data_IF_150252402781
#
_entry.id   IF_150252402781
#
_cell.length_a   1.000
_cell.length_b   1.000
_cell.length_c   1.000
_cell.angle_alpha   90.00
_cell.angle_beta   90.00
_cell.angle_gamma   90.00
#
_symmetry.space_group_name_H-M   'P 1'
#
loop_
_entity.id
_entity.type
_entity.pdbx_description
1 polymer ?
#
# COMPACT_ATOMS: atom_id res chain seq x y z
N UNK A 1 -1.20 -6.25 5.80
CA UNK A 1 -0.57 -5.66 4.89
C UNK A 1 -1.67 -4.10 4.44
N UNK A 2 -1.44 -3.28 3.56
CA UNK A 2 -2.33 -2.93 3.13
C UNK A 2 -1.96 -2.04 1.57
N UNK A 3 -2.64 -1.61 1.39
CA UNK A 3 -2.50 -0.63 -0.30
C UNK A 3 -2.65 0.78 -0.22
N UNK A 4 -1.39 1.32 -0.74
CA UNK A 4 -1.66 2.93 -1.04
C UNK A 4 -2.00 3.38 -2.90
N UNK A 5 -2.45 4.52 -2.49
CA UNK A 5 -2.47 4.68 -4.03
C UNK A 5 -1.69 6.68 -3.92
N UNK A 6 -0.31 6.89 -4.82
CA UNK A 6 0.10 7.92 -4.67
C UNK A 6 -0.40 8.56 -6.09
N UNK A 7 -1.80 9.97 -5.79
CA UNK A 7 -1.66 10.92 -6.77
C UNK A 7 -0.73 11.32 -7.06
N UNK A 8 -0.24 11.98 -8.73
CA UNK A 8 -0.12 12.45 -9.43
C UNK A 8 -0.23 14.08 -9.82
N UNK A 9 -0.46 14.21 -8.59
CA UNK A 9 -0.56 16.18 -8.61
C UNK A 9 0.59 16.88 -8.65
N UNK A 10 0.61 17.83 -9.20
CA UNK A 10 1.48 18.90 -9.94
C UNK A 10 2.14 19.63 -8.73
N UNK A 11 1.53 19.13 -7.37
CA UNK A 11 2.01 19.55 -6.28
C UNK A 11 3.19 18.74 -5.37
N UNK A 12 4.12 19.65 -4.69
CA UNK A 12 5.28 18.99 -4.00
C UNK A 12 4.87 18.38 -2.69
N UNK A 13 3.31 17.79 -2.17
CA UNK A 13 3.19 17.05 -1.37
C UNK A 13 1.95 15.88 -2.02
N UNK A 14 2.50 15.11 -2.85
CA UNK A 14 1.84 13.74 -3.33
C UNK A 14 1.52 12.93 -1.40
N UNK A 15 0.22 12.82 -1.33
CA UNK A 15 -0.04 12.36 0.11
C UNK A 15 -0.87 11.11 -0.71
N UNK A 16 -0.10 10.14 0.15
CA UNK A 16 -0.68 8.55 -0.11
C UNK A 16 -2.11 8.36 0.33
N UNK A 17 -2.77 7.38 -0.01
CA UNK A 17 -4.08 7.49 0.06
C UNK A 17 -3.88 5.82 0.65
N UNK A 18 -5.07 5.73 1.62
CA UNK A 18 -4.82 3.86 2.01
C UNK A 18 -6.16 3.62 0.80
N UNK A 19 -5.85 2.62 0.31
CA UNK A 19 -6.70 1.71 -0.57
C UNK A 19 -7.34 1.03 0.18
N UNK A 20 -6.71 -0.26 0.39
CA UNK A 20 -7.00 -1.46 1.00
C UNK A 20 -6.36 -1.86 2.24
N UNK A 21 -6.83 -2.66 3.14
CA UNK A 21 -6.44 -2.94 4.71
C UNK A 21 -6.29 -4.02 4.79
N UNK A 22 -5.76 -5.32 5.45
CA UNK A 22 -6.24 -6.06 7.13
C UNK A 22 -6.16 -5.96 7.85
N UNK A 23 -7.78 -5.89 8.84
CA UNK A 23 -7.54 -5.83 10.47
C UNK A 23 -6.41 -6.88 10.89
N UNK A 24 -5.98 -6.23 12.06
CA UNK A 24 -5.71 -7.14 13.37
C UNK A 24 -6.44 -7.85 13.88
N UNK A 25 -5.92 -9.32 13.78
CA UNK A 25 -6.42 -9.96 14.87
C UNK A 25 -7.69 -10.92 14.19
N UNK A 26 -7.77 -11.11 12.71
CA UNK A 26 -9.08 -11.29 11.86
C UNK A 26 -8.51 -12.11 10.84
N UNK A 27 -7.31 -13.10 10.63
CA UNK A 27 -7.21 -14.11 9.50
C UNK A 27 -7.79 -13.94 8.32
N UNK A 28 -7.93 -13.33 7.26
CA UNK A 28 -9.14 -13.29 6.60
C UNK A 28 -9.86 -12.33 6.03
N UNK A 29 -10.07 -11.42 7.15
CA UNK A 29 -10.98 -9.99 6.97
C UNK A 29 -9.86 -8.76 6.48
N UNK A 30 -10.15 -8.52 5.18
CA UNK A 30 -9.89 -7.13 4.58
C UNK A 30 -10.46 -6.49 3.93
N UNK A 31 -10.23 -5.18 4.50
CA UNK A 31 -11.55 -3.63 4.18
C UNK A 31 -10.75 -2.94 2.54
N UNK A 32 -11.67 -2.34 1.93
CA UNK A 32 -11.34 -1.59 1.44
C UNK A 32 -11.88 0.42 2.08
N UNK A 33 -11.47 1.48 1.34
CA UNK A 33 -11.45 2.53 2.50
C UNK A 33 -12.74 2.92 1.44
N UNK A 34 -13.99 3.99 1.80
CA UNK A 34 -15.13 4.33 1.25
C UNK A 34 -15.08 4.85 0.00
N UNK A 35 -13.92 5.43 -0.20
CA UNK A 35 -13.84 5.80 -1.72
C UNK A 35 -13.54 5.57 -2.97
N UNK A 36 -13.03 4.27 -2.01
CA UNK A 36 -12.56 3.11 -3.26
C UNK A 36 -13.33 2.17 -3.66
N UNK A 37 -14.35 1.42 -2.94
CA UNK A 37 -15.22 0.76 -2.86
C UNK A 37 -16.01 0.34 -3.97
N UNK A 38 -16.12 1.13 -4.68
CA UNK A 38 -16.94 1.23 -5.92
C UNK A 38 -16.07 0.49 -6.91
N UNK A 39 -15.00 0.29 -7.30
CA UNK A 39 -14.08 -0.20 -8.38
C UNK A 39 -13.13 -0.52 -7.86
N UNK A 40 -12.50 -0.95 -6.99
CA UNK A 40 -11.79 -1.42 -5.99
C UNK A 40 -12.77 -3.21 -5.89
N UNK A 41 -11.34 -4.16 -5.47
CA UNK A 41 -12.42 -5.05 -4.72
C UNK A 41 -11.01 -5.98 -4.33
N UNK A 42 -11.26 -6.94 -3.27
CA UNK A 42 -10.75 -7.57 -2.29
C UNK A 42 -11.14 -8.86 -1.80
N UNK A 43 -10.16 -10.58 -2.08
CA UNK A 43 -11.09 -11.34 -1.77
C UNK A 43 -10.28 -11.72 -0.53
N UNK A 44 -9.80 -10.91 0.49
CA UNK A 44 -9.32 -11.48 1.95
C UNK A 44 -7.90 -11.34 1.88
N UNK A 45 -6.91 -11.25 2.86
CA UNK A 45 -5.58 -12.18 3.18
C UNK A 45 -5.37 -13.58 2.43
N UNK A 46 -4.83 -13.69 1.38
CA UNK A 46 -4.50 -15.44 0.71
C UNK A 46 -2.99 -15.88 0.81
N UNK A 47 -2.35 -16.34 1.72
CA UNK A 47 -1.18 -17.03 1.58
C UNK A 47 -0.29 -15.94 1.12
N UNK A 48 -0.34 -15.11 2.98
CA UNK A 48 0.87 -13.79 2.57
C UNK A 48 0.65 -12.84 1.96
N UNK A 49 -0.36 -12.36 0.55
CA UNK A 49 -0.86 -12.00 -0.24
C UNK A 49 -1.88 -11.08 0.42
N UNK A 50 -2.21 -9.94 -0.24
CA UNK A 50 -3.07 -9.04 -0.20
C UNK A 50 -3.87 -8.66 -1.63
N UNK A 51 -4.40 -9.50 -2.39
CA UNK A 51 -4.79 -9.12 -3.25
C UNK A 51 -5.78 -8.11 -3.72
N UNK A 52 -5.80 -6.97 -4.60
CA UNK A 52 -6.19 -6.10 -5.02
C UNK A 52 -7.11 -6.23 -6.65
N UNK A 53 -8.12 -5.96 -6.61
CA UNK A 53 -8.82 -6.26 -8.20
C UNK A 53 -9.36 -4.45 -8.13
N UNK A 54 -9.08 -3.98 -9.69
CA UNK A 54 -9.90 -2.50 -10.40
C UNK A 54 -10.45 -3.00 -11.08
N UNK A 55 -12.33 -2.94 -10.99
CA UNK A 55 -13.06 -3.16 -12.29
C UNK A 55 -13.55 -1.80 -12.36
N UNK A 56 -13.89 -1.71 -14.26
CA UNK A 56 -14.23 -0.81 -14.51
C UNK A 56 -13.46 0.38 -14.36
N UNK A 57 -12.26 0.68 -14.61
CA UNK A 57 -11.13 1.33 -14.34
C UNK A 57 -11.43 3.01 -15.14
N UNK A 58 -11.06 4.10 -13.84
CA UNK A 58 -11.56 5.54 -14.72
C UNK A 58 -9.98 5.96 -14.62
N UNK A 59 -10.20 7.27 -15.91
CA UNK A 59 -8.66 8.48 -15.25
C UNK A 59 -8.20 8.24 -13.80
N UNK A 60 -9.35 9.11 -13.24
CA UNK A 60 -8.85 9.22 -11.25
C UNK A 60 -8.44 7.55 -11.17
N UNK A 61 -8.24 6.59 -10.96
CA UNK A 61 -7.80 5.75 -10.70
C UNK A 61 -6.54 6.08 -11.20
N UNK A 62 -5.61 6.83 -11.61
CA UNK A 62 -4.13 6.80 -12.60
C UNK A 62 -3.44 6.97 -11.28
N UNK A 63 -2.30 6.64 -11.12
CA UNK A 63 -1.86 6.78 -10.13
C UNK A 63 -0.82 5.86 -9.68
N UNK A 64 0.54 6.27 -8.88
CA UNK A 64 1.37 4.78 -8.52
C UNK A 64 0.93 3.66 -6.87
N UNK A 65 0.69 2.67 -7.12
CA UNK A 65 0.34 1.94 -6.44
C UNK A 65 1.27 1.16 -5.30
N UNK A 66 1.80 0.82 -4.32
CA UNK A 66 1.92 0.43 -3.31
C UNK A 66 1.46 -0.24 -2.24
N UNK A 67 1.85 -1.37 -2.00
CA UNK A 67 2.26 -2.28 -1.07
C UNK A 67 2.90 -2.64 0.01
N UNK A 68 2.29 -1.60 1.66
CA UNK A 68 2.82 -2.46 2.80
C UNK A 68 2.77 -3.78 3.41
N UNK A 69 3.81 -4.57 3.72
CA UNK A 69 3.51 -5.47 4.52
C UNK A 69 3.73 -5.65 6.13
N UNK A 70 4.57 -4.40 6.60
CA UNK A 70 4.67 -4.11 7.98
C UNK A 70 4.19 -3.28 8.30
N UNK A 71 2.89 -2.72 9.06
CA UNK A 71 2.38 -1.88 10.07
C UNK A 71 3.64 -0.79 10.18
N UNK A 72 4.37 -0.85 10.88
CA UNK A 72 5.84 0.09 10.81
C UNK A 72 6.03 0.88 9.54
N UNK A 73 5.78 0.17 8.01
CA UNK A 73 6.13 0.81 6.74
C UNK A 73 4.82 1.34 6.45
N UNK A 74 3.47 1.14 6.78
CA UNK A 74 2.40 1.59 6.42
C UNK A 74 2.06 3.30 7.31
N UNK A 75 2.27 2.90 8.44
CA UNK A 75 2.85 4.30 9.14
C UNK A 75 3.73 5.10 8.07
N UNK A 76 5.02 4.86 7.76
CA UNK A 76 5.72 6.09 7.53
C UNK A 76 5.48 6.13 5.83
N UNK A 77 4.11 5.54 5.23
CA UNK A 77 3.96 6.22 3.79
C UNK A 77 2.84 7.20 4.13
N UNK A 78 2.19 7.56 5.06
CA UNK A 78 1.25 8.36 5.89
C UNK A 78 2.06 9.81 6.23
N UNK A 79 2.86 9.06 6.70
CA UNK A 79 3.75 10.57 7.41
C UNK A 79 4.28 11.22 6.06
N UNK A 80 4.69 12.60 6.36
CA UNK A 80 4.57 13.25 5.36
C UNK A 80 6.13 12.43 4.37
N UNK A 81 6.24 12.79 3.13
CA UNK A 81 6.91 12.05 2.19
C UNK A 81 8.61 12.12 2.66
N UNK A 82 9.27 11.54 3.53
CA UNK A 82 10.72 12.04 3.86
C UNK A 82 11.39 11.11 2.44
N UNK A 83 12.19 11.80 1.72
CA UNK A 83 12.75 11.58 1.11
C UNK A 83 13.54 10.47 0.86
N UNK A 84 13.30 9.77 1.73
CA UNK A 84 14.22 8.45 1.68
C UNK A 84 12.96 7.31 2.05
N UNK A 85 12.07 6.74 1.13
CA UNK A 85 11.48 5.68 1.33
C UNK A 85 13.48 4.44 1.06
N UNK A 86 13.13 4.00 2.35
CA UNK A 86 14.15 2.93 2.29
C UNK A 86 13.71 1.46 1.74
N UNK A 87 14.10 1.63 0.37
CA UNK A 87 14.78 0.20 -0.47
C UNK A 87 15.43 -0.46 0.67
N UNK A 88 14.79 -1.49 1.04
CA UNK A 88 15.33 -2.79 1.28
C UNK A 88 16.58 -3.65 1.37
N UNK A 89 18.04 -2.90 0.92
CA UNK A 89 18.76 -3.48 0.94
C UNK A 89 18.97 -3.97 2.23
N UNK A 90 18.82 -5.73 2.37
CA UNK A 90 19.71 -6.10 3.49
C UNK A 90 20.96 -5.97 3.14
N UNK A 91 21.84 -5.67 4.82
CA UNK A 91 23.07 -5.60 4.40
C UNK A 91 23.39 -7.28 4.00
N UNK A 92 24.19 -7.34 2.69
CA UNK A 92 24.80 -8.40 2.74
C UNK A 92 25.97 -8.88 3.72
N UNK A 93 25.44 -9.58 4.30
CA UNK A 93 26.44 -10.48 5.27
C UNK A 93 27.77 -10.51 4.35
N UNK A 94 28.68 -9.93 4.81
CA UNK A 94 30.11 -9.84 4.29
C UNK A 94 30.60 -11.30 4.88
N UNK A 95 30.91 -12.60 4.14
CA UNK A 95 31.57 -13.73 4.26
C UNK A 95 32.93 -13.55 3.95
N UNK A 96 33.73 -12.81 5.25
CA UNK A 96 35.20 -12.83 5.28
C UNK A 96 35.14 -12.17 6.49
N UNK A 97 35.05 -12.58 7.39
CA UNK A 97 35.91 -12.71 8.64
C UNK A 97 36.16 -14.07 9.63
#
# INVERSE_FOLDING_TARGET
MSWYKQEKRREAHSQFQLVAFTSEGSPGESAIEQPFKKRFKTSGMKSSALPLSLENAQLEDTGTYYCASQQHTAEQMLRKPSQNLFTGNSPVADPSQ
#
